data_IF_605924228441
#
_entry.id   IF_605924228441
#
_cell.length_a   1.000
_cell.length_b   1.000
_cell.length_c   1.000
_cell.angle_alpha   90.00
_cell.angle_beta   90.00
_cell.angle_gamma   90.00
#
_symmetry.space_group_name_H-M   'P 1'
#
loop_
_entity.id
_entity.type
_entity.pdbx_description
1 polymer ?
#
# COMPACT_ATOMS: atom_id res chain seq x y z
N UNK A 1 -20.30 -4.54 8.25
CA UNK A 1 -19.58 -4.18 9.79
C UNK A 1 -18.78 -3.15 9.25
N UNK A 2 -18.14 -2.16 10.42
CA UNK A 2 -16.97 -1.05 10.02
C UNK A 2 -15.92 -1.64 10.84
N UNK A 3 -14.73 -0.73 10.41
CA UNK A 3 -13.51 -1.50 10.88
C UNK A 3 -13.69 -1.45 12.60
N UNK A 4 -14.16 -0.67 13.32
CA UNK A 4 -14.15 -0.16 14.61
C UNK A 4 -15.00 -1.15 15.22
N UNK A 5 -15.95 -1.99 14.72
CA UNK A 5 -16.95 -2.75 15.38
C UNK A 5 -16.74 -4.09 14.96
N UNK A 6 -15.34 -3.90 14.33
CA UNK A 6 -15.02 -5.43 13.77
C UNK A 6 -14.24 -5.62 14.80
N UNK A 7 -13.16 -4.53 15.24
CA UNK A 7 -12.01 -5.18 16.20
C UNK A 7 -12.95 -5.25 17.46
N UNK A 8 -13.49 -4.78 17.91
CA UNK A 8 -14.34 -4.58 19.34
C UNK A 8 -14.81 -7.08 19.55
N UNK A 9 -15.62 -6.33 18.33
CA UNK A 9 -16.04 -7.94 17.98
C UNK A 9 -15.39 -9.34 18.08
N UNK A 10 -13.76 -8.82 17.59
CA UNK A 10 -12.57 -9.81 17.63
C UNK A 10 -11.94 -9.66 18.71
N UNK A 11 -11.95 -8.79 19.39
CA UNK A 11 -11.36 -9.18 21.05
C UNK A 11 -12.37 -9.83 21.41
N UNK A 12 -13.98 -9.66 21.75
CA UNK A 12 -14.60 -10.51 21.87
C UNK A 12 -14.85 -12.05 21.79
N UNK A 13 -14.39 -12.26 20.73
CA UNK A 13 -14.28 -13.84 20.39
C UNK A 13 -12.65 -14.54 21.01
N UNK A 14 -11.79 -13.58 20.43
CA UNK A 14 -10.29 -14.28 21.12
C UNK A 14 -10.44 -14.25 22.76
N UNK A 15 -11.43 -13.53 23.62
CA UNK A 15 -11.70 -13.91 25.29
C UNK A 15 -12.46 -15.20 25.03
N UNK A 16 -13.72 -15.17 24.02
CA UNK A 16 -14.41 -16.47 24.83
C UNK A 16 -14.10 -17.79 23.80
N UNK A 17 -13.52 -17.70 22.83
CA UNK A 17 -12.98 -19.30 22.19
C UNK A 17 -11.67 -19.03 21.95
N UNK A 18 -10.90 -20.22 23.01
CA UNK A 18 -9.25 -19.96 23.27
C UNK A 18 -8.93 -20.83 21.86
N UNK A 19 -9.95 -21.76 20.98
CA UNK A 19 -8.91 -22.63 20.18
C UNK A 19 -9.10 -21.84 18.97
N UNK A 20 -9.68 -20.60 18.67
CA UNK A 20 -10.08 -19.75 17.55
C UNK A 20 -8.40 -19.59 16.77
N UNK A 21 -8.64 -19.68 15.35
CA UNK A 21 -7.31 -19.29 15.03
C UNK A 21 -7.60 -18.42 14.45
N UNK A 22 -6.92 -16.79 15.05
CA UNK A 22 -6.86 -15.52 14.44
C UNK A 22 -6.00 -14.91 13.43
N UNK A 23 -7.02 -15.05 12.53
CA UNK A 23 -6.37 -14.37 11.27
C UNK A 23 -7.06 -12.74 10.56
N UNK A 24 -7.02 -12.48 11.65
CA UNK A 24 -7.72 -11.26 11.91
C UNK A 24 -6.92 -9.86 12.14
N UNK A 25 -5.72 -9.73 12.46
CA UNK A 25 -4.64 -9.03 12.97
C UNK A 25 -4.17 -8.23 11.66
N UNK A 26 -4.37 -7.13 11.91
CA UNK A 26 -3.86 -5.75 10.74
C UNK A 26 -2.88 -5.17 10.84
N UNK A 27 -2.38 -5.04 12.04
CA UNK A 27 -1.15 -3.66 12.88
C UNK A 27 -0.63 -4.35 12.03
N UNK A 28 0.90 -4.43 11.34
CA UNK A 28 1.88 -4.29 10.47
C UNK A 28 3.17 -3.96 11.65
N UNK A 29 2.77 -2.90 12.09
CA UNK A 29 4.18 -2.52 13.06
C UNK A 29 4.20 -3.40 14.54
N UNK A 30 3.05 -3.84 14.77
CA UNK A 30 3.38 -4.40 16.14
C UNK A 30 3.78 -5.57 16.02
N UNK A 31 3.34 -6.27 14.79
CA UNK A 31 3.49 -7.87 14.46
C UNK A 31 5.15 -7.75 13.96
N UNK A 32 5.45 -6.81 13.10
CA UNK A 32 7.00 -6.98 13.26
C UNK A 32 7.92 -6.21 14.18
N UNK A 33 7.67 -5.40 14.70
CA UNK A 33 8.13 -4.45 15.88
C UNK A 33 9.78 -4.69 15.73
N UNK A 34 9.75 -5.93 16.02
CA UNK A 34 11.43 -5.95 16.26
C UNK A 34 12.08 -5.73 14.71
N UNK A 35 11.78 -5.88 13.75
CA UNK A 35 12.72 -5.41 12.31
C UNK A 35 12.53 -3.78 12.41
N UNK A 36 12.18 -2.92 12.97
CA UNK A 36 12.37 -2.12 13.34
C UNK A 36 13.76 -1.43 12.88
N UNK A 37 14.18 -0.32 12.48
CA UNK A 37 15.12 -0.36 12.27
C UNK A 37 15.60 1.45 13.27
N UNK A 38 16.54 1.14 14.35
CA UNK A 38 17.04 2.01 15.19
C UNK A 38 17.91 2.72 14.80
N UNK A 39 17.37 4.19 15.04
CA UNK A 39 18.70 5.06 14.76
C UNK A 39 19.59 5.45 15.70
N UNK A 40 20.47 5.05 15.23
CA UNK A 40 21.66 5.63 16.44
C UNK A 40 22.08 7.31 16.12
N UNK A 41 21.78 8.13 16.81
CA UNK A 41 21.63 9.56 16.95
C UNK A 41 23.37 10.14 16.41
N UNK A 42 24.28 9.44 17.28
CA UNK A 42 25.74 9.51 17.31
C UNK A 42 26.24 9.36 15.72
N UNK A 43 25.82 8.85 14.89
CA UNK A 43 26.05 7.98 13.25
C UNK A 43 25.54 9.13 12.34
N UNK A 44 24.26 9.90 12.76
CA UNK A 44 23.25 10.71 11.64
C UNK A 44 24.46 11.97 11.20
N UNK A 45 24.25 11.98 9.92
CA UNK A 45 25.29 12.88 9.06
C UNK A 45 25.00 13.95 9.49
N UNK A 46 25.70 15.01 10.24
CA UNK A 46 25.16 16.53 10.53
C UNK A 46 24.33 17.20 9.75
N UNK A 47 24.21 17.21 8.24
CA UNK A 47 23.31 17.92 7.39
C UNK A 47 22.68 16.86 6.27
N UNK A 48 21.74 17.04 5.77
CA UNK A 48 21.07 16.24 4.97
C UNK A 48 20.15 16.86 3.74
N UNK A 49 20.28 16.77 2.39
CA UNK A 49 19.42 18.11 1.70
C UNK A 49 18.29 16.87 1.04
N UNK A 50 17.30 17.01 0.14
CA UNK A 50 16.21 16.74 -0.22
C UNK A 50 16.68 16.16 -1.39
N UNK A 51 17.62 16.78 -2.55
CA UNK A 51 18.46 16.42 -3.45
C UNK A 51 19.31 14.90 -3.18
N UNK A 52 19.88 15.24 -2.48
CA UNK A 52 20.68 13.55 -1.83
C UNK A 52 19.73 12.81 -1.72
N UNK A 53 18.68 12.58 -1.25
CA UNK A 53 17.62 11.66 -0.59
C UNK A 53 16.89 11.26 -2.05
N UNK A 54 16.78 12.35 -2.55
CA UNK A 54 15.76 12.12 -3.88
C UNK A 54 16.91 11.14 -5.01
N UNK A 55 17.95 11.70 -4.90
CA UNK A 55 19.30 10.81 -6.27
C UNK A 55 19.18 9.66 -5.35
N UNK A 56 19.54 9.27 -4.09
CA UNK A 56 19.93 7.97 -3.09
C UNK A 56 18.12 7.14 -3.67
N UNK A 57 16.90 8.22 -3.44
CA UNK A 57 15.89 6.72 -4.03
C UNK A 57 15.98 6.76 -5.36
N UNK A 58 15.83 7.17 -5.93
CA UNK A 58 16.31 7.40 -7.94
C UNK A 58 17.11 5.74 -7.92
N UNK A 59 18.12 5.96 -7.75
CA UNK A 59 19.26 5.26 -7.94
C UNK A 59 19.16 3.94 -7.00
N UNK A 60 18.50 4.05 -5.68
CA UNK A 60 18.07 2.40 -4.63
C UNK A 60 16.83 1.63 -6.27
N UNK A 61 16.10 2.29 -5.93
CA UNK A 61 14.96 2.02 -7.37
C UNK A 61 14.88 1.72 -9.09
N UNK A 62 16.50 1.94 -9.66
CA UNK A 62 17.13 1.91 -10.94
C UNK A 62 16.52 2.65 -11.88
N UNK A 63 15.97 4.23 -11.44
CA UNK A 63 15.90 4.98 -11.94
C UNK A 63 17.06 5.61 -12.59
N UNK A 64 17.09 6.29 -14.25
CA UNK A 64 18.34 6.92 -14.64
C UNK A 64 17.80 8.32 -13.59
N UNK A 65 19.03 9.02 -13.33
CA UNK A 65 18.94 10.57 -12.90
C UNK A 65 18.80 11.82 -13.67
N UNK A 66 19.47 11.30 -15.22
CA UNK A 66 18.85 11.90 -16.24
C UNK A 66 17.41 12.10 -16.71
N UNK A 67 16.66 11.21 -16.49
CA UNK A 67 15.38 11.06 -16.74
C UNK A 67 14.70 12.22 -16.50
N UNK A 68 13.72 12.90 -17.50
CA UNK A 68 11.96 13.88 -17.16
C UNK A 68 11.69 13.74 -15.96
N UNK A 69 11.25 12.81 -15.01
CA UNK A 69 10.59 12.06 -14.01
C UNK A 69 11.76 12.94 -12.88
N UNK A 70 10.84 13.48 -11.56
CA UNK A 70 11.36 13.92 -10.85
C UNK A 70 10.95 13.52 -9.31
N UNK A 71 11.68 13.32 -8.55
CA UNK A 71 11.44 12.48 -7.33
C UNK A 71 11.11 13.84 -6.35
N UNK A 72 9.61 14.20 -6.25
CA UNK A 72 9.14 15.04 -4.98
C UNK A 72 9.51 14.10 -3.41
N UNK A 73 10.15 14.35 -2.48
CA UNK A 73 10.15 14.56 -1.24
C UNK A 73 9.16 14.65 -0.21
N UNK A 74 8.34 13.68 0.43
CA UNK A 74 7.27 13.96 1.46
C UNK A 74 7.64 13.02 2.85
N UNK A 75 7.08 13.27 3.71
CA UNK A 75 6.73 12.62 4.86
C UNK A 75 6.27 11.05 4.66
N UNK A 76 5.94 11.00 3.38
CA UNK A 76 4.81 9.99 3.17
C UNK A 76 3.66 9.91 2.30
N UNK A 77 3.64 8.53 1.82
CA UNK A 77 1.98 8.18 0.86
C UNK A 77 1.27 9.18 1.46
N UNK A 78 0.71 8.94 2.60
CA UNK A 78 -0.46 10.15 3.18
C UNK A 78 -0.12 11.44 2.89
N UNK A 79 1.12 12.02 3.26
CA UNK A 79 1.56 13.35 2.99
C UNK A 79 1.55 13.86 1.70
N UNK A 80 1.76 12.76 0.99
CA UNK A 80 2.14 13.08 -0.84
C UNK A 80 0.63 13.67 -0.93
N UNK A 81 -0.52 12.22 -0.76
CA UNK A 81 -1.72 12.62 -1.27
C UNK A 81 -2.22 13.63 -0.68
N UNK A 82 -1.75 13.91 0.25
CA UNK A 82 -2.79 15.21 0.95
C UNK A 82 -3.01 16.50 -0.09
N UNK A 83 -1.07 17.13 -0.31
CA UNK A 83 -0.66 17.49 -0.58
C UNK A 83 -1.86 17.58 -2.66
N UNK A 84 -1.40 16.30 -3.19
CA UNK A 84 -1.88 16.14 -4.26
C UNK A 84 -3.56 16.32 -4.29
N UNK A 85 -4.32 15.69 -3.37
CA UNK A 85 -5.34 16.03 -3.18
C UNK A 85 -6.34 17.56 -3.17
N UNK A 86 -5.58 18.45 -2.36
CA UNK A 86 -5.55 19.86 -2.50
C UNK A 86 -5.56 20.24 -3.34
N UNK A 87 -4.34 20.32 -4.29
CA UNK A 87 -4.22 21.04 -5.86
C UNK A 87 -5.24 20.16 -6.68
N UNK A 88 -6.00 18.88 -6.47
CA UNK A 88 -6.76 18.74 -7.48
C UNK A 88 -8.52 19.41 -6.87
N UNK A 89 -8.16 19.46 -5.46
CA UNK A 89 -9.64 20.30 -5.39
C UNK A 89 -9.34 21.66 -5.97
N UNK A 90 -8.48 21.92 -6.21
CA UNK A 90 -8.37 23.86 -6.05
C UNK A 90 -8.67 23.53 -8.42
N UNK A 91 -8.26 22.61 -8.07
CA UNK A 91 -8.40 22.35 -9.83
C UNK A 91 -10.07 21.77 -10.75
N UNK A 92 -10.96 21.81 -9.59
CA UNK A 92 -12.05 21.40 -9.67
C UNK A 92 -11.58 19.63 -10.65
N UNK A 93 -10.61 18.79 -10.62
CA UNK A 93 -10.30 17.43 -11.13
C UNK A 93 -11.48 16.70 -10.05
N UNK A 94 -11.83 15.58 -11.43
CA UNK A 94 -12.62 14.26 -11.08
C UNK A 94 -11.31 13.78 -10.26
N UNK A 95 -11.78 12.80 -9.01
CA UNK A 95 -10.53 11.63 -8.54
C UNK A 95 -10.97 10.61 -8.66
N UNK A 96 -11.34 9.08 -9.00
CA UNK A 96 -11.33 7.94 -8.80
C UNK A 96 -10.43 7.19 -8.13
N UNK A 97 -11.19 6.89 -6.54
CA UNK A 97 -10.77 5.95 -5.92
C UNK A 97 -11.10 4.24 -5.72
N UNK A 98 -10.55 3.41 -5.83
CA UNK A 98 -11.21 1.80 -5.34
C UNK A 98 -12.37 2.11 -4.25
N UNK A 99 -13.56 1.67 -4.22
CA UNK A 99 -14.48 1.54 -3.09
C UNK A 99 -14.05 0.98 -2.18
N UNK A 100 -13.13 -0.61 -1.94
CA UNK A 100 -13.22 -1.79 -1.00
C UNK A 100 -11.38 -1.57 -0.42
N UNK A 101 -10.77 -0.72 -0.24
CA UNK A 101 -9.64 -0.37 0.25
C UNK A 101 -10.05 0.13 1.32
N UNK A 102 -8.61 0.28 2.46
CA UNK A 102 -8.70 1.03 3.98
C UNK A 102 -8.99 2.40 3.65
N UNK A 103 -9.79 2.94 4.63
CA UNK A 103 -10.90 4.54 4.25
C UNK A 103 -9.99 5.24 4.03
N UNK A 104 -8.59 5.08 4.41
CA UNK A 104 -8.12 6.53 4.47
C UNK A 104 -7.42 7.37 3.19
N UNK A 105 -8.33 6.80 1.78
CA UNK A 105 -8.09 7.54 0.79
C UNK A 105 -9.85 8.18 0.28
N UNK A 106 -10.36 7.67 0.70
CA UNK A 106 -11.51 8.94 0.76
C UNK A 106 -12.09 9.43 1.99
N UNK A 107 -10.84 9.39 3.18
CA UNK A 107 -10.66 10.55 4.50
C UNK A 107 -10.20 11.86 3.71
N UNK A 108 -8.76 11.43 3.01
CA UNK A 108 -8.06 11.98 2.55
C UNK A 108 -8.42 13.29 1.36
N UNK A 109 -9.54 12.80 0.40
CA UNK A 109 -9.97 13.25 -0.29
C UNK A 109 -11.17 14.33 0.14
N UNK A 110 -12.25 13.32 0.90
CA UNK A 110 -13.10 14.61 1.83
C UNK A 110 -12.39 15.77 2.81
N UNK A 111 -11.08 15.63 3.41
CA UNK A 111 -10.10 16.31 3.75
C UNK A 111 -9.90 17.74 2.64
N UNK A 112 -9.51 17.12 1.71
CA UNK A 112 -9.07 18.47 0.68
C UNK A 112 -10.83 18.86 -0.15
N UNK A 113 -11.79 18.69 0.58
CA UNK A 113 -12.92 19.16 -0.31
C UNK A 113 -13.35 18.57 -1.58
N UNK A 114 -12.88 17.09 -2.03
CA UNK A 114 -13.01 16.51 -3.16
C UNK A 114 -14.14 15.70 -2.80
N UNK A 115 -15.21 15.20 -3.93
CA UNK A 115 -16.35 14.08 -3.80
C UNK A 115 -15.86 12.90 -4.40
N UNK A 116 -14.99 11.98 -4.21
CA UNK A 116 -14.28 11.18 -5.09
C UNK A 116 -14.93 10.10 -5.79
N UNK A 117 -14.87 9.54 -7.22
CA UNK A 117 -15.88 8.56 -7.61
C UNK A 117 -15.34 7.26 -7.36
N UNK A 118 -15.92 6.33 -6.94
CA UNK A 118 -15.51 5.06 -6.77
C UNK A 118 -15.56 3.57 -7.89
N UNK A 119 -15.04 2.61 -7.45
CA UNK A 119 -14.72 1.75 -8.51
C UNK A 119 -14.42 0.54 -7.60
N UNK A 120 -14.60 -0.90 -7.81
CA UNK A 120 -14.35 -1.90 -7.15
C UNK A 120 -13.08 -2.70 -7.43
N UNK A 121 -12.20 -3.62 -6.87
CA UNK A 121 -11.36 -3.98 -6.80
C UNK A 121 -11.21 -5.29 -6.37
N UNK A 122 -12.46 -5.61 -5.59
CA UNK A 122 -12.73 -7.28 -5.31
C UNK A 122 -14.41 -7.85 -5.57
N UNK A 123 -14.10 -8.71 -6.29
CA UNK A 123 -13.22 -9.81 -6.51
C UNK A 123 -12.37 -9.64 -7.45
N UNK A 124 -12.26 -9.16 -8.26
CA UNK A 124 -11.72 -8.27 -9.87
C UNK A 124 -11.46 -6.83 -9.77
N UNK A 125 -10.89 -6.22 -9.96
CA UNK A 125 -10.75 -5.02 -10.29
C UNK A 125 -11.55 -4.77 -11.89
N UNK A 126 -12.48 -3.32 -11.66
CA UNK A 126 -13.83 -3.13 -12.58
C UNK A 126 -13.03 -1.63 -12.55
N UNK A 127 -12.50 -1.40 -13.58
CA UNK A 127 -11.62 -0.07 -14.17
C UNK A 127 -12.80 0.95 -14.23
N UNK A 128 -13.11 2.36 -14.22
CA UNK A 128 -14.19 3.13 -14.78
C UNK A 128 -13.61 3.80 -16.26
N UNK A 129 -13.72 2.88 -17.83
CA UNK A 129 -13.12 2.58 -18.62
C UNK A 129 -13.77 3.98 -19.76
N UNK A 130 -15.19 3.33 -19.44
CA UNK A 130 -16.11 3.86 -20.29
C UNK A 130 -16.54 5.62 -20.23
N UNK A 131 -16.44 6.11 -18.90
CA UNK A 131 -16.35 7.26 -18.45
C UNK A 131 -15.78 8.31 -19.15
N UNK A 132 -16.16 9.07 -20.01
CA UNK A 132 -15.96 10.38 -20.36
C UNK A 132 -16.33 11.48 -19.43
N UNK A 133 -15.46 12.23 -18.57
CA UNK A 133 -15.77 13.74 -17.47
C UNK A 133 -14.92 14.70 -18.54
N UNK A 134 -15.34 15.40 -18.78
CA UNK A 134 -14.48 17.45 -19.01
C UNK A 134 -14.06 17.60 -17.80
N UNK A 135 -12.50 17.98 -18.21
CA UNK A 135 -11.90 18.22 -17.41
C UNK A 135 -10.68 17.42 -16.78
N UNK A 136 -9.19 17.50 -15.94
CA UNK A 136 -8.72 16.50 -15.33
C UNK A 136 -9.14 15.51 -15.01
N UNK A 137 -8.77 14.82 -15.07
CA UNK A 137 -8.97 13.24 -14.22
C UNK A 137 -7.85 12.42 -13.62
N UNK A 138 -7.92 12.04 -12.60
CA UNK A 138 -7.10 11.56 -11.53
C UNK A 138 -7.65 9.85 -11.64
N UNK A 139 -7.05 8.64 -11.54
CA UNK A 139 -6.94 7.49 -11.34
C UNK A 139 -6.21 6.77 -9.99
N UNK A 140 -6.59 6.59 -8.63
CA UNK A 140 -5.30 6.25 -7.89
C UNK A 140 -5.65 4.81 -7.60
N UNK A 141 -4.32 3.76 -7.88
CA UNK A 141 -5.06 2.68 -7.68
C UNK A 141 -3.62 2.22 -6.88
N UNK A 142 -3.92 1.40 -5.84
CA UNK A 142 -2.70 0.59 -5.34
C UNK A 142 -1.54 -0.63 -6.22
N UNK A 143 -0.72 -0.61 -6.09
CA UNK A 143 0.42 -1.40 -6.63
C UNK A 143 1.25 -2.29 -5.72
N UNK A 144 1.39 -3.47 -5.14
CA UNK A 144 0.24 -4.07 -4.74
C UNK A 144 -1.34 -3.75 -4.77
N UNK A 145 -2.49 -4.42 -5.29
CA UNK A 145 -3.98 -4.10 -5.34
C UNK A 145 -4.18 -5.07 -3.28
N UNK A 146 -4.79 -4.04 -2.84
CA UNK A 146 -5.22 -4.09 -1.68
C UNK A 146 -6.56 -3.97 -1.48
N UNK A 147 -7.19 -4.58 -0.56
CA UNK A 147 -6.77 -5.98 0.14
C UNK A 147 -6.84 -7.08 -0.76
N UNK A 148 -7.05 -7.41 -2.23
CA UNK A 148 -6.67 -8.42 -3.04
C UNK A 148 -5.05 -9.43 -2.93
N UNK A 149 -4.22 -8.63 -2.47
CA UNK A 149 -2.94 -9.21 -2.21
C UNK A 149 -1.42 -9.57 -3.28
N UNK A 150 -2.36 -9.07 -4.98
CA UNK A 150 -1.70 -9.29 -5.75
C UNK A 150 -0.84 -7.88 -6.71
N UNK A 151 -0.27 -7.80 -7.39
CA UNK A 151 0.56 -7.36 -8.53
C UNK A 151 -0.86 -7.00 -9.50
N UNK A 152 -0.74 -6.05 -10.00
CA UNK A 152 -2.07 -6.21 -11.66
C UNK A 152 -1.29 -6.56 -12.20
N UNK A 153 -2.04 -7.13 -13.06
CA UNK A 153 -2.18 -8.40 -14.17
C UNK A 153 -1.70 -7.21 -15.21
N UNK A 154 -1.32 -7.81 -16.72
CA UNK A 154 -0.54 -7.19 -17.72
C UNK A 154 -1.95 -6.42 -18.42
N UNK A 155 -3.34 -7.21 -18.25
CA UNK A 155 -4.49 -7.07 -18.96
C UNK A 155 -4.50 -5.33 -17.94
N UNK A 156 -4.60 -5.63 -16.47
CA UNK A 156 -4.83 -4.42 -15.63
C UNK A 156 -4.49 -3.30 -16.04
N UNK A 157 -2.50 -3.64 -16.61
CA UNK A 157 -1.84 -2.40 -16.86
C UNK A 157 -2.00 -1.88 -18.37
N UNK A 158 -2.54 -2.59 -18.84
CA UNK A 158 -3.08 -2.37 -20.65
C UNK A 158 -3.96 -1.46 -20.66
N UNK A 159 -4.93 -1.70 -19.79
CA UNK A 159 -6.45 -1.12 -19.62
C UNK A 159 -6.25 -0.22 -18.68
N UNK A 160 -5.19 0.17 -17.96
CA UNK A 160 -5.20 1.37 -17.82
C UNK A 160 -4.09 2.51 -18.07
N UNK A 161 -3.06 1.77 -18.66
CA UNK A 161 -2.44 2.74 -19.72
C UNK A 161 -3.34 3.03 -21.06
N UNK A 162 -4.41 2.35 -21.63
CA UNK A 162 -5.67 2.48 -22.68
C UNK A 162 -6.25 3.91 -21.89
N UNK A 163 -6.77 3.64 -20.92
CA UNK A 163 -7.44 4.96 -19.73
C UNK A 163 -6.69 6.02 -19.80
N UNK A 164 -5.20 6.32 -19.52
CA UNK A 164 -5.02 7.22 -19.47
C UNK A 164 -4.88 7.69 -20.72
N UNK A 165 -4.39 7.27 -22.07
CA UNK A 165 -4.16 7.50 -23.57
C UNK A 165 -5.34 8.27 -23.98
N UNK A 166 -6.46 7.44 -23.62
CA UNK A 166 -7.82 7.84 -23.91
C UNK A 166 -8.11 9.50 -23.87
N UNK A 167 -8.00 10.02 -22.55
CA UNK A 167 -7.66 11.42 -22.81
C UNK A 167 -6.82 12.24 -22.12
N UNK A 168 -6.27 13.55 -22.63
CA UNK A 168 -5.24 13.96 -22.70
C UNK A 168 -4.98 14.38 -20.71
N UNK A 169 -6.10 14.98 -20.54
CA UNK A 169 -6.70 15.07 -18.77
C UNK A 169 -6.58 14.08 -17.90
N UNK A 170 -6.20 12.38 -18.24
CA UNK A 170 -6.61 11.60 -17.48
C UNK A 170 -4.65 11.54 -16.93
N UNK A 171 -5.00 10.85 -15.69
CA UNK A 171 -4.06 11.02 -15.07
C UNK A 171 -3.83 8.99 -14.08
N UNK A 172 -2.75 8.62 -13.64
CA UNK A 172 -2.72 7.60 -12.81
C UNK A 172 -1.90 8.00 -11.60
N UNK A 173 -2.06 7.90 -10.29
CA UNK A 173 -1.43 7.65 -9.07
C UNK A 173 -1.81 6.19 -8.65
N UNK A 174 -0.40 5.89 -8.95
CA UNK A 174 -0.01 4.69 -7.92
C UNK A 174 0.25 4.59 -6.80
N UNK A 175 0.00 3.70 -5.96
CA UNK A 175 0.43 4.29 -4.22
C UNK A 175 1.31 2.38 -4.45
N UNK A 176 2.28 2.79 -4.38
CA UNK A 176 3.46 1.27 -4.50
C UNK A 176 4.28 1.45 -2.95
N UNK A 177 3.09 1.66 -2.20
CA UNK A 177 3.75 1.83 -0.51
C UNK A 177 3.84 0.00 -0.29
N UNK A 178 3.55 -0.83 -0.36
CA UNK A 178 3.81 -2.29 -0.40
C UNK A 178 4.46 -3.13 -1.42
N UNK A 179 5.03 -2.42 -2.27
CA UNK A 179 6.02 -2.78 -3.48
C UNK A 179 7.49 -2.62 -2.37
N UNK A 180 7.65 -3.48 -1.74
CA UNK A 180 9.24 -3.64 -0.99
C UNK A 180 10.53 -3.98 -1.88
N UNK A 181 10.04 -4.35 -3.09
CA UNK A 181 11.35 -4.68 -3.65
C UNK A 181 11.97 -3.23 -4.32
N UNK A 182 13.01 -3.70 -4.70
CA UNK A 182 14.12 -2.53 -4.81
C UNK A 182 15.22 -3.90 -6.11
N UNK A 183 14.84 -3.20 -7.41
CA UNK A 183 13.97 -1.94 -8.42
C UNK A 183 12.14 -3.09 -8.05
N UNK A 184 10.81 -2.11 -8.28
CA UNK A 184 9.93 -2.18 -8.56
C UNK A 184 9.55 -3.41 -9.44
N UNK A 185 8.64 -3.75 -9.33
CA UNK A 185 7.67 -5.15 -10.05
C UNK A 185 7.58 -4.12 -11.48
N UNK A 186 7.66 -5.22 -12.08
CA UNK A 186 7.85 -5.14 -13.39
C UNK A 186 6.61 -4.37 -14.22
N UNK A 187 5.48 -4.70 -13.87
CA UNK A 187 3.64 -4.04 -14.12
C UNK A 187 4.20 -2.43 -13.23
N UNK A 188 4.27 -2.69 -11.96
CA UNK A 188 4.85 -0.83 -11.79
C UNK A 188 5.81 -0.41 -12.89
N UNK A 189 6.45 -0.62 -13.41
CA UNK A 189 7.30 0.03 -14.44
C UNK A 189 6.58 0.31 -15.27
N UNK A 190 6.08 -0.75 -16.26
CA UNK A 190 5.05 -0.63 -17.02
C UNK A 190 3.78 0.59 -16.81
N UNK A 191 3.80 0.71 -15.67
CA UNK A 191 2.49 1.87 -15.64
C UNK A 191 3.15 3.31 -15.82
N UNK A 192 4.47 3.23 -15.18
CA UNK A 192 5.27 4.37 -15.44
C UNK A 192 5.86 4.74 -16.79
N UNK A 193 5.76 3.77 -17.84
CA UNK A 193 5.84 4.29 -19.50
C UNK A 193 5.12 5.74 -19.63
N UNK A 194 4.06 5.23 -19.24
CA UNK A 194 3.07 6.86 -19.49
C UNK A 194 4.00 7.72 -18.39
N UNK A 195 3.95 9.08 -19.19
CA UNK A 195 4.38 10.06 -18.20
C UNK A 195 3.71 10.86 -17.66
N UNK A 196 2.19 10.54 -17.73
CA UNK A 196 1.33 11.00 -17.26
C UNK A 196 0.59 9.94 -15.58
N UNK A 197 1.65 9.63 -15.33
CA UNK A 197 1.93 8.59 -14.15
C UNK A 197 2.49 9.03 -12.82
N UNK A 198 1.78 8.80 -11.57
CA UNK A 198 2.62 9.39 -10.54
C UNK A 198 2.77 8.35 -9.76
N UNK A 199 3.71 8.14 -9.52
CA UNK A 199 4.33 6.99 -8.30
C UNK A 199 4.26 7.73 -6.88
N UNK A 200 3.73 6.61 -6.47
CA UNK A 200 3.76 7.26 -4.83
C UNK A 200 4.70 5.97 -3.68
N UNK A 201 5.72 6.31 -3.05
CA UNK A 201 6.25 4.98 -2.46
C UNK A 201 6.67 6.01 -0.82
N UNK A 202 6.66 5.07 0.30
CA UNK A 202 6.81 5.46 1.15
C UNK A 202 7.98 4.49 2.34
N UNK A 203 8.77 4.79 2.81
CA UNK A 203 9.16 4.23 4.07
C UNK A 203 8.47 3.02 5.36
N UNK A 204 7.24 3.66 4.70
CA UNK A 204 5.91 3.46 5.96
C UNK A 204 6.01 1.55 6.08
N UNK A 205 6.37 0.86 5.26
CA UNK A 205 5.85 -0.22 5.22
C UNK A 205 7.47 -0.97 5.01
N UNK A 206 8.22 -0.72 4.03
CA UNK A 206 9.48 -1.57 4.19
C UNK A 206 10.28 -1.04 5.61
N UNK A 207 10.53 0.12 5.70
CA UNK A 207 11.45 0.03 7.48
C UNK A 207 10.33 0.29 8.25
N UNK A 208 8.96 -0.14 8.17
CA UNK A 208 7.76 0.16 9.60
C UNK A 208 7.95 0.99 9.99
N UNK A 209 8.49 2.37 9.28
CA UNK A 209 8.47 3.42 10.36
C UNK A 209 7.59 4.64 9.61
N UNK A 210 6.27 4.76 10.14
CA UNK A 210 5.23 5.48 9.51
C UNK A 210 5.51 7.16 9.57
N UNK A 211 4.79 8.06 8.56
CA UNK A 211 4.98 9.76 8.69
C UNK A 211 6.61 10.19 8.61
N UNK A 212 7.60 9.58 8.01
CA UNK A 212 9.15 9.76 7.74
C UNK A 212 9.54 10.59 6.79
N UNK A 213 8.95 9.52 6.05
CA UNK A 213 9.73 9.68 4.38
C UNK A 213 8.89 8.79 3.28
N UNK A 214 8.60 9.05 2.57
CA UNK A 214 7.99 9.17 1.06
C UNK A 214 8.41 10.17 -0.29
N UNK A 215 8.46 9.85 -1.28
CA UNK A 215 8.53 10.10 -2.84
C UNK A 215 7.32 10.03 -3.58
N UNK A 216 7.07 11.55 -4.43
CA UNK A 216 6.25 11.27 -5.29
C UNK A 216 7.24 11.51 -6.71
N UNK A 217 6.93 9.94 -7.39
CA UNK A 217 7.91 10.57 -8.49
C UNK A 217 6.98 11.01 -9.88
N UNK A 218 7.15 12.11 -10.26
CA UNK A 218 6.12 12.66 -11.23
C UNK A 218 6.90 13.14 -12.61
N UNK A 219 6.11 13.22 -13.57
CA UNK A 219 6.57 13.46 -15.12
C UNK A 219 6.78 15.28 -15.53
N UNK A 220 7.22 15.53 -16.27
CA UNK A 220 7.40 16.76 -16.27
C UNK A 220 5.94 17.97 -16.46
N UNK A 221 4.74 17.20 -16.77
CA UNK A 221 3.62 17.73 -16.78
C UNK A 221 2.81 17.83 -15.45
N UNK A 222 3.58 17.74 -13.88
CA UNK A 222 3.14 17.47 -12.88
C UNK A 222 4.12 18.51 -12.36
N UNK A 223 4.85 19.25 -12.96
CA UNK A 223 6.09 20.59 -12.13
C UNK A 223 4.89 21.38 -11.07
N UNK A 224 3.37 21.57 -11.56
CA UNK A 224 2.43 22.50 -10.52
C UNK A 224 2.94 21.81 -8.80
N UNK A 225 2.87 20.99 -8.85
CA UNK A 225 3.16 19.93 -7.90
C UNK A 225 4.61 20.01 -6.67
N UNK A 226 5.31 20.92 -7.29
CA UNK A 226 6.70 20.68 -6.87
C UNK A 226 7.06 21.74 -6.09
N UNK A 227 6.25 23.03 -5.99
CA UNK A 227 6.20 23.92 -5.00
C UNK A 227 5.02 23.77 -3.60
N UNK A 228 4.47 22.89 -3.85
CA UNK A 228 3.26 22.23 -2.54
C UNK A 228 4.48 21.46 -1.48
N UNK A 229 5.00 20.52 -2.50
CA UNK A 229 5.92 19.52 -2.09
C UNK A 229 7.58 20.62 -1.05
N UNK A 230 7.68 21.48 -2.03
CA UNK A 230 8.40 22.28 -1.19
C UNK A 230 8.54 23.40 -0.16
N UNK A 231 7.08 23.85 -0.03
CA UNK A 231 6.28 24.45 1.25
C UNK A 231 6.04 23.86 2.30
N UNK A 232 5.52 22.29 1.96
CA UNK A 232 5.16 21.51 3.23
C UNK A 232 6.15 20.57 3.39
N UNK A 233 7.67 20.40 3.57
CA UNK A 233 9.18 19.70 3.34
C UNK A 233 9.15 18.84 4.69
N UNK A 234 9.45 17.63 5.27
CA UNK A 234 10.00 17.21 5.81
C UNK A 234 11.13 18.02 6.92
N UNK A 235 10.90 17.44 8.36
CA UNK A 235 11.88 18.09 9.13
C UNK A 235 13.46 17.56 8.76
N UNK A 236 14.29 18.16 9.32
CA UNK A 236 15.93 17.88 9.32
C UNK A 236 15.85 16.69 10.37
N UNK A 237 15.42 16.24 11.35
CA UNK A 237 15.38 14.94 11.96
C UNK A 237 14.60 13.94 11.05
N UNK A 238 13.59 14.03 10.01
CA UNK A 238 13.06 13.14 9.06
C UNK A 238 13.99 12.94 7.93
N UNK A 239 14.68 13.91 7.30
CA UNK A 239 15.14 13.77 6.32
C UNK A 239 16.77 13.05 6.66
N UNK A 240 17.34 13.27 8.17
CA UNK A 240 18.44 12.42 8.44
C UNK A 240 17.88 11.15 9.10
N UNK A 241 17.06 10.74 9.26
CA UNK A 241 16.41 9.62 9.04
C UNK A 241 15.98 8.75 7.72
N UNK A 242 15.36 9.25 7.03
CA UNK A 242 15.37 8.83 5.53
C UNK A 242 16.63 8.69 4.99
N UNK A 243 18.03 9.23 5.25
CA UNK A 243 19.29 9.31 4.88
C UNK A 243 19.46 7.55 5.21
N UNK A 244 19.35 7.38 6.88
CA UNK A 244 19.64 6.44 7.25
C UNK A 244 19.05 5.11 6.88
N UNK A 245 17.77 4.79 6.32
CA UNK A 245 16.64 4.10 5.85
C UNK A 245 17.44 3.77 4.16
N UNK A 246 17.95 5.17 3.56
CA UNK A 246 18.44 4.34 2.41
C UNK A 246 20.07 3.97 2.09
N UNK A 247 21.46 3.97 3.00
CA UNK A 247 22.18 3.66 3.81
C UNK A 247 22.32 2.30 4.58
N UNK A 248 22.25 2.40 6.00
CA UNK A 248 22.30 1.74 6.81
C UNK A 248 21.01 0.57 7.06
N UNK A 249 20.25 1.16 6.95
CA UNK A 249 19.20 -0.02 7.14
C UNK A 249 18.66 -0.03 5.58
N UNK A 250 19.06 -0.45 4.69
CA UNK A 250 18.95 0.10 3.32
C UNK A 250 17.98 -1.87 2.83
N UNK A 251 18.68 -2.87 3.62
CA UNK A 251 18.15 -4.56 3.91
C UNK A 251 16.62 -4.52 4.39
N UNK A 252 16.67 -3.66 5.09
CA UNK A 252 15.24 -3.71 6.28
C UNK A 252 14.44 -3.88 5.23
N UNK A 253 13.70 -3.92 4.10
CA UNK A 253 12.80 -4.22 3.40
C UNK A 253 12.49 -5.59 2.91
N UNK A 254 13.91 -6.15 2.63
CA UNK A 254 14.23 -7.66 2.25
C UNK A 254 13.74 -7.92 3.64
N UNK A 255 14.17 -7.83 4.35
CA UNK A 255 13.91 -8.68 6.01
C UNK A 255 12.38 -8.71 6.10
N UNK A 256 11.85 -7.27 5.96
CA UNK A 256 10.28 -7.14 6.33
C UNK A 256 9.75 -8.16 4.91
N UNK A 257 9.66 -8.61 3.98
CA UNK A 257 9.60 -9.24 3.00
C UNK A 257 9.48 -10.89 3.25
N UNK A 258 11.07 -10.85 3.94
CA UNK A 258 11.14 -12.50 4.60
C UNK A 258 10.39 -12.90 5.69
N UNK A 259 10.29 -11.63 6.82
CA UNK A 259 9.63 -12.39 7.71
C UNK A 259 7.76 -12.93 6.97
N UNK A 260 7.28 -11.18 6.21
CA UNK A 260 5.69 -11.50 5.89
C UNK A 260 5.70 -13.08 4.90
N UNK A 261 6.43 -13.53 4.60
CA UNK A 261 6.48 -14.75 3.43
C UNK A 261 6.72 -15.94 4.42
N UNK A 262 7.38 -15.55 5.67
CA UNK A 262 7.51 -16.91 6.93
C UNK A 262 6.17 -16.87 7.50
N UNK A 263 5.43 -15.68 8.01
CA UNK A 263 4.02 -15.45 8.52
C UNK A 263 2.93 -16.44 7.47
N UNK A 264 2.93 -16.07 6.29
CA UNK A 264 2.15 -16.42 5.11
C UNK A 264 2.19 -18.19 4.87
N UNK A 265 3.47 -18.73 5.30
CA UNK A 265 3.61 -20.00 5.01
C UNK A 265 2.94 -20.80 6.62
N UNK A 266 2.92 -19.77 8.00
CA UNK A 266 2.51 -20.41 8.82
C UNK A 266 1.03 -20.06 8.88
N UNK A 267 0.42 -19.43 8.70
CA UNK A 267 -1.00 -19.22 7.94
C UNK A 267 -1.65 -20.58 6.65
N UNK A 268 -0.94 -20.73 5.63
CA UNK A 268 -1.03 -22.21 5.36
C UNK A 268 -1.45 -22.85 5.40
N UNK A 269 -0.04 -23.48 6.21
CA UNK A 269 0.01 -24.65 7.57
C UNK A 269 -1.27 -24.62 8.29
N UNK A 270 -1.74 -23.71 8.50
CA UNK A 270 -3.07 -24.11 9.16
C UNK A 270 -4.59 -23.64 8.85
N UNK A 271 -4.96 -23.14 7.51
CA UNK A 271 -5.79 -23.40 6.94
C UNK A 271 -6.71 -24.68 6.63
N UNK A 272 -7.16 -24.72 6.83
CA UNK A 272 -8.40 -25.93 5.87
C UNK A 272 -8.45 -25.88 4.51
N UNK A 273 -8.21 -26.94 3.59
CA UNK A 273 -7.97 -27.17 2.39
C UNK A 273 -9.14 -26.43 1.31
N UNK A 274 -10.22 -26.32 2.07
CA UNK A 274 -11.59 -25.89 1.12
C UNK A 274 -11.17 -23.97 1.35
N UNK A 275 -10.72 -23.43 2.42
CA UNK A 275 -10.34 -22.46 2.34
C UNK A 275 -9.04 -21.70 1.69
N UNK A 276 -8.18 -22.78 1.59
CA UNK A 276 -7.10 -22.74 0.75
C UNK A 276 -7.79 -22.86 -0.96
N UNK A 277 -8.16 -23.17 -1.41
CA UNK A 277 -9.01 -23.65 -2.43
C UNK A 277 -9.60 -22.19 -3.05
N UNK A 278 -9.95 -21.76 -2.08
CA UNK A 278 -11.44 -20.93 -2.62
C UNK A 278 -10.65 -19.32 -2.31
N UNK A 279 -8.97 -19.11 -2.09
CA UNK A 279 -8.60 -18.18 -2.25
C UNK A 279 -8.88 -17.19 -3.40
N UNK A 280 -9.31 -16.09 -3.46
CA UNK A 280 -9.26 -15.17 -5.05
C UNK A 280 -7.90 -14.99 -5.81
N UNK A 281 -6.54 -15.45 -4.80
CA UNK A 281 -5.30 -14.92 -5.48
C UNK A 281 -4.88 -16.71 -5.22
N UNK A 282 -4.03 -16.92 -6.29
CA UNK A 282 -3.39 -18.26 -6.20
C UNK A 282 -1.73 -17.84 -5.12
N UNK A 283 -1.30 -18.78 -4.63
CA UNK A 283 0.13 -18.52 -3.47
C UNK A 283 1.46 -18.11 -4.43
N UNK A 284 1.44 -18.05 -5.81
CA UNK A 284 2.19 -18.36 -6.57
C UNK A 284 2.30 -16.71 -7.10
N UNK A 285 1.12 -16.11 -7.24
CA UNK A 285 0.60 -14.56 -7.71
C UNK A 285 0.91 -13.44 -6.53
N UNK A 286 0.64 -13.99 -5.50
CA UNK A 286 0.89 -13.02 -4.21
C UNK A 286 1.77 -12.31 -3.86
N UNK A 287 1.69 -10.95 -3.65
CA UNK A 287 2.71 -9.96 -3.88
C UNK A 287 3.58 -10.70 -2.62
N UNK A 288 4.87 -10.18 -2.56
CA UNK A 288 5.88 -10.68 -1.77
C UNK A 288 5.38 -10.20 -0.57
N UNK A 289 5.66 -9.02 0.04
CA UNK A 289 5.41 -8.70 0.72
C UNK A 289 3.88 -8.53 1.34
N UNK A 290 2.74 -9.33 1.25
CA UNK A 290 1.90 -9.13 0.89
C UNK A 290 1.53 -9.92 2.23
N UNK A 291 0.53 -9.69 3.23
CA UNK A 291 -0.56 -10.67 4.26
C UNK A 291 -1.95 -10.74 4.52
N UNK A 292 -2.35 -9.97 3.41
CA UNK A 292 -4.14 -10.16 3.05
C UNK A 292 -4.46 -11.18 1.67
N UNK A 293 -5.20 -12.16 2.19
CA UNK A 293 -5.49 -12.89 1.22
C UNK A 293 -7.18 -13.15 1.44
N UNK A 294 -7.73 -12.60 0.92
CA UNK A 294 -9.45 -12.41 0.64
C UNK A 294 -10.05 -14.09 0.22
N UNK A 295 -11.12 -14.73 0.72
CA UNK A 295 -11.56 -15.51 0.22
C UNK A 295 -13.20 -15.20 0.12
N UNK A 296 -13.75 -15.73 -0.23
CA UNK A 296 -15.48 -15.76 -0.73
C UNK A 296 -16.04 -16.49 0.34
N UNK A 297 -15.84 -16.60 1.51
CA UNK A 297 -16.67 -16.83 2.81
C UNK A 297 -16.86 -15.46 3.81
N UNK A 298 -18.11 -15.82 4.28
CA UNK A 298 -18.38 -14.70 5.34
C UNK A 298 -17.56 -15.03 6.61
N UNK A 299 -17.46 -13.70 7.60
CA UNK A 299 -16.76 -13.93 8.51
C UNK A 299 -17.60 -14.85 9.41
N UNK A 300 -18.90 -14.69 9.65
CA UNK A 300 -19.36 -15.88 10.57
C UNK A 300 -19.46 -17.55 9.66
N UNK A 301 -19.24 -17.48 8.53
CA UNK A 301 -19.16 -18.91 7.92
C UNK A 301 -17.61 -19.03 8.88
N UNK A 302 -16.73 -18.39 8.53
CA UNK A 302 -15.00 -18.82 8.78
C UNK A 302 -14.80 -19.26 10.27
N UNK A 303 -15.76 -18.29 10.93
CA UNK A 303 -15.72 -18.49 12.34
C UNK A 303 -16.85 -19.65 12.93
N UNK A 304 -17.98 -20.08 12.44
CA UNK A 304 -18.79 -21.39 12.86
C UNK A 304 -18.03 -22.45 12.21
N UNK A 305 -17.92 -22.39 10.81
CA UNK A 305 -17.38 -24.01 9.98
C UNK A 305 -15.85 -24.40 10.51
N UNK A 306 -14.98 -23.50 10.20
CA UNK A 306 -13.61 -23.54 10.29
C UNK A 306 -12.79 -23.20 12.00
N UNK A 307 -13.67 -22.19 12.74
CA UNK A 307 -12.56 -21.81 13.91
C UNK A 307 -11.81 -20.68 13.49
N UNK A 308 -12.14 -19.78 12.66
CA UNK A 308 -11.16 -18.42 11.85
C UNK A 308 -11.88 -17.37 12.41
N UNK A 309 -11.05 -16.71 12.42
CA UNK A 309 -11.26 -15.29 12.41
C UNK A 309 -10.74 -14.36 11.38
N UNK A 310 -11.48 -13.71 10.30
CA UNK A 310 -11.19 -13.27 9.74
C UNK A 310 -11.73 -11.52 9.09
N UNK A 311 -11.51 -10.53 8.70
CA UNK A 311 -11.56 -9.53 8.83
C UNK A 311 -12.64 -9.13 7.77
N UNK A 312 -13.70 -8.94 7.79
CA UNK A 312 -14.90 -8.76 6.82
C UNK A 312 -14.55 -7.61 6.08
N UNK A 313 -14.68 -8.31 4.29
CA UNK A 313 -14.48 -7.00 3.18
C UNK A 313 -15.10 -5.73 3.26
N UNK A 314 -16.37 -5.77 3.84
CA UNK A 314 -17.27 -4.46 4.35
C UNK A 314 -16.55 -3.86 5.49
N UNK A 315 -15.11 -3.98 6.30
CA UNK A 315 -14.55 -3.11 6.82
C UNK A 315 -13.71 -2.47 5.85
N UNK A 316 -13.51 -2.96 4.79
CA UNK A 316 -12.34 -2.09 4.17
C UNK A 316 -13.16 -1.80 2.75
N UNK A 317 -14.65 -1.50 2.76
CA UNK A 317 -15.70 -0.60 2.36
C UNK A 317 -15.97 -1.33 0.81
N UNK A 318 -15.66 -2.75 0.67
CA UNK A 318 -16.44 -3.66 -0.17
C UNK A 318 -17.67 -3.63 0.23
N UNK A 319 -18.75 -2.89 -0.65
CA UNK A 319 -20.42 -3.54 0.37
C UNK A 319 -20.99 -4.58 -0.91
N UNK A 320 -20.70 -4.53 -2.40
CA UNK A 320 -20.60 -5.79 -3.16
C UNK A 320 -20.06 -6.76 -3.11
N UNK A 321 -19.51 -7.27 -2.25
CA UNK A 321 -18.50 -8.02 -1.81
C UNK A 321 -18.73 -9.10 -0.65
N UNK A 322 -19.84 -10.40 -0.70
CA UNK A 322 -19.85 -10.64 1.03
C UNK A 322 -18.58 -11.77 1.42
N UNK A 323 -17.24 -11.52 1.18
CA UNK A 323 -16.21 -12.51 1.47
C UNK A 323 -15.27 -11.43 2.80
N UNK A 324 -14.36 -12.22 2.97
CA UNK A 324 -13.68 -11.48 4.44
C UNK A 324 -12.30 -11.77 3.94
N UNK A 325 -11.21 -11.18 4.38
CA UNK A 325 -10.09 -11.04 4.27
C UNK A 325 -8.73 -11.54 5.61
N UNK A 326 -8.48 -12.48 4.83
CA UNK A 326 -7.34 -13.65 6.62
C UNK A 326 -6.21 -13.07 6.14
N UNK A 327 -5.42 -12.54 7.80
CA UNK A 327 -4.19 -11.68 7.55
C UNK A 327 -3.24 -12.84 8.29
N UNK A 328 -2.20 -12.75 7.75
CA UNK A 328 -0.60 -13.91 8.36
C UNK A 328 -0.03 -12.50 9.87
N UNK A 329 -1.06 -11.77 10.11
CA UNK A 329 -0.01 -10.46 11.46
C UNK A 329 0.08 -11.12 12.35
N UNK A 330 -0.84 -12.21 12.68
CA UNK A 330 -1.03 -12.61 14.07
C UNK A 330 0.16 -13.30 14.88
N UNK A 331 -0.02 -12.78 16.44
CA UNK A 331 1.10 -13.24 16.79
C UNK A 331 1.30 -15.50 17.07
N UNK A 332 -0.44 -15.52 16.65
CA UNK A 332 -0.03 -17.18 16.03
C UNK A 332 0.65 -17.92 15.08
N UNK A 333 1.31 -16.94 13.96
CA UNK A 333 1.89 -17.22 12.47
C UNK A 333 3.58 -16.51 12.76
N UNK A 334 3.61 -16.14 14.61
CA UNK A 334 4.99 -15.72 14.48
C UNK A 334 6.21 -16.89 14.28
N UNK A 335 6.39 -16.90 13.69
CA UNK A 335 7.95 -18.23 13.98
C UNK A 335 8.57 -17.71 15.14
N UNK A 336 8.90 -18.76 16.36
CA UNK A 336 9.61 -18.82 17.41
C UNK A 336 11.10 -19.54 16.42
N UNK A 337 11.45 -18.04 16.32
CA UNK A 337 13.16 -18.44 15.53
C UNK A 337 13.78 -18.63 17.00
N UNK A 338 14.07 -19.73 17.85
CA UNK A 338 14.65 -19.91 18.57
C UNK A 338 16.03 -19.77 17.70
N UNK A 339 16.60 -18.22 17.96
CA UNK A 339 18.03 -18.17 18.04
C UNK A 339 18.89 -19.36 18.53
N UNK A 340 19.62 -20.12 18.00
CA UNK A 340 20.30 -20.99 18.52
C UNK A 340 21.87 -20.06 17.91
N UNK A 341 22.07 -19.83 19.32
CA UNK A 341 23.30 -18.69 18.86
C UNK A 341 24.35 -19.79 18.56
#
# INVERSE_FOLDING_TARGET
>A
MNFAAFKLWREACLRTTPDVVDCAETNLYDALATLQPHLDSSQAPQRVHRCDLARAWLQRYGFDIAHSRRALISRGVRHALQLIFRRLSAQSACLWLPSDVYPVYQALAESAGLEPRTFPTLPTPSFPMDEAIDGPEFLLIANPLKPLGRFLSDEDCTALVAWVNAAPGRRLLIDCVYDLGAPFHPTTMKLLQTERAILLHSATKGWLTPQTFGVALVGEDCAGFEADFREDSPSATQLQLAHHFLSAAANCPARVIDALQARARSLVERLPQAVLDARLVAPADCAPGCYLFPVPFSTEQLFNDYGLLAVPASAFGAQDWNGSILTSLSGTFAHQHHASL
#
